data_IF_564607461892
#
_entry.id   IF_564607461892
#
_cell.length_a   1.000
_cell.length_b   1.000
_cell.length_c   1.000
_cell.angle_alpha   90.00
_cell.angle_beta   90.00
_cell.angle_gamma   90.00
#
_symmetry.space_group_name_H-M   'P 1'
#
loop_
_entity.id
_entity.type
_entity.pdbx_description
1 polymer ?
#
# COMPACT_ATOMS: atom_id res chain seq x y z
N UNK A 1 17.32 -4.77 -7.59
CA UNK A 1 16.52 -5.09 -8.55
C UNK A 1 15.32 -5.10 -8.14
N UNK A 2 14.81 -5.09 -9.13
CA UNK A 2 12.51 -4.45 -8.72
C UNK A 2 11.92 -6.25 -9.06
N UNK A 3 11.52 -6.58 -7.65
CA UNK A 3 10.49 -8.04 -8.44
C UNK A 3 8.79 -7.76 -8.15
N UNK A 4 8.42 -8.11 -9.05
CA UNK A 4 6.43 -8.13 -8.53
C UNK A 4 5.96 -9.39 -8.63
N UNK A 5 5.41 -9.10 -7.05
CA UNK A 5 4.68 -10.32 -6.35
C UNK A 5 3.10 -9.80 -6.58
N UNK A 6 2.41 -10.60 -7.32
CA UNK A 6 1.10 -10.72 -6.92
C UNK A 6 0.12 -11.54 -6.70
N UNK A 7 -0.64 -11.25 -5.12
CA UNK A 7 -1.18 -12.26 -4.42
C UNK A 7 -2.55 -12.12 -5.26
N UNK A 8 -3.71 -13.13 -5.66
CA UNK A 8 -4.64 -13.23 -5.72
C UNK A 8 -5.84 -14.48 -5.43
N UNK A 9 -7.15 -14.34 -5.29
CA UNK A 9 -7.54 -14.69 -4.64
C UNK A 9 -9.32 -14.80 -4.94
N UNK A 10 -8.63 -15.53 -6.39
CA UNK A 10 -9.93 -15.81 -7.69
C UNK A 10 -10.21 -15.02 -8.26
N UNK A 11 -9.59 -13.96 -8.44
CA UNK A 11 -9.99 -13.69 -10.07
C UNK A 11 -10.29 -14.87 -11.26
N UNK A 12 -11.57 -13.61 -12.19
CA UNK A 12 -11.51 -14.16 -12.91
C UNK A 12 -10.44 -15.04 -14.32
N UNK A 13 -10.37 -16.00 -14.99
CA UNK A 13 -9.41 -16.42 -15.55
C UNK A 13 -9.05 -15.33 -16.95
N UNK A 14 -10.11 -14.38 -16.97
CA UNK A 14 -9.41 -13.55 -18.67
C UNK A 14 -8.65 -12.25 -18.08
N UNK A 15 -9.15 -12.20 -16.43
CA UNK A 15 -8.18 -10.95 -15.70
C UNK A 15 -6.80 -11.41 -15.67
N UNK A 16 -6.67 -12.48 -15.34
CA UNK A 16 -5.29 -13.10 -14.70
C UNK A 16 -4.51 -13.17 -16.21
N UNK A 17 -5.11 -13.75 -17.16
CA UNK A 17 -4.70 -13.61 -18.85
C UNK A 17 -4.04 -12.44 -18.76
N UNK A 18 -5.10 -11.47 -18.96
CA UNK A 18 -4.65 -10.13 -19.18
C UNK A 18 -3.63 -9.44 -18.58
N UNK A 19 -3.11 -9.56 -17.10
CA UNK A 19 -2.25 -9.44 -16.35
C UNK A 19 -1.02 -10.00 -16.79
N UNK A 20 -1.02 -11.32 -16.72
CA UNK A 20 -0.03 -12.00 -17.12
C UNK A 20 0.60 -11.55 -18.50
N UNK A 21 -0.16 -11.29 -19.37
CA UNK A 21 0.30 -10.69 -20.83
C UNK A 21 0.97 -9.14 -20.59
N UNK A 22 0.35 -8.16 -19.96
CA UNK A 22 1.14 -6.99 -18.93
C UNK A 22 2.02 -7.61 -18.11
N UNK A 23 2.59 -8.31 -17.78
CA UNK A 23 4.01 -8.68 -17.08
C UNK A 23 5.18 -9.47 -17.80
N UNK A 24 4.39 -9.93 -18.85
CA UNK A 24 5.62 -10.50 -19.91
C UNK A 24 6.71 -9.43 -20.68
N UNK A 25 5.57 -8.34 -20.84
CA UNK A 25 6.45 -7.21 -21.86
C UNK A 25 7.60 -6.68 -20.66
N UNK A 26 6.50 -6.65 -19.19
CA UNK A 26 8.11 -6.34 -18.46
C UNK A 26 9.22 -6.83 -18.32
N UNK A 27 10.76 -5.93 -17.99
CA UNK A 27 11.53 -6.89 -17.96
C UNK A 27 12.11 -6.85 -16.72
N UNK A 28 11.29 -7.30 -15.63
CA UNK A 28 11.19 -7.41 -14.22
C UNK A 28 10.91 -8.96 -13.22
N UNK A 29 11.14 -9.22 -12.75
CA UNK A 29 10.78 -10.28 -12.10
C UNK A 29 9.63 -10.31 -11.57
N UNK A 30 8.82 -11.13 -11.89
CA UNK A 30 7.19 -11.09 -11.90
C UNK A 30 6.63 -12.72 -11.63
N UNK A 31 5.77 -12.50 -10.87
CA UNK A 31 5.02 -13.75 -10.05
C UNK A 31 3.80 -13.60 -9.49
N UNK A 32 2.58 -13.96 -10.18
CA UNK A 32 1.52 -14.25 -9.54
C UNK A 32 1.07 -15.69 -8.57
N UNK A 33 0.76 -15.15 -7.77
CA UNK A 33 0.65 -16.18 -6.05
C UNK A 33 -0.90 -16.20 -6.02
N UNK A 34 -1.46 -17.52 -6.57
CA UNK A 34 -2.82 -17.93 -6.47
C UNK A 34 -3.21 -18.46 -4.97
N UNK A 35 -3.76 -17.67 -4.10
CA UNK A 35 -3.98 -18.00 -2.81
C UNK A 35 -5.38 -19.67 -3.01
N UNK A 36 -5.07 -20.76 -2.03
CA UNK A 36 -5.65 -21.39 -1.57
C UNK A 36 -6.89 -21.13 -1.05
N UNK A 37 -8.13 -21.47 -0.86
CA UNK A 37 -9.36 -21.51 -0.33
C UNK A 37 -9.26 -21.57 1.35
N UNK A 38 -8.55 -22.20 1.50
CA UNK A 38 -8.37 -22.78 2.90
C UNK A 38 -7.01 -22.37 3.95
N UNK A 39 -6.26 -21.45 2.66
CA UNK A 39 -5.59 -20.43 3.30
C UNK A 39 -5.80 -19.56 4.49
N UNK A 40 -4.89 -19.38 5.53
CA UNK A 40 -5.41 -18.66 6.56
C UNK A 40 -7.43 -18.96 7.25
N UNK A 41 -7.97 -19.96 7.11
CA UNK A 41 -8.79 -19.95 7.54
C UNK A 41 -9.23 -20.05 8.79
N UNK A 42 -8.47 -20.78 9.66
CA UNK A 42 -8.20 -20.68 11.47
C UNK A 42 -7.56 -19.28 11.40
N UNK A 43 -6.82 -18.71 10.81
CA UNK A 43 -6.38 -17.38 11.07
C UNK A 43 -7.07 -15.84 11.36
N UNK A 44 -8.17 -16.12 10.29
CA UNK A 44 -8.90 -14.76 10.02
C UNK A 44 -10.14 -15.19 10.75
N UNK A 45 -10.52 -13.88 11.54
CA UNK A 45 -11.84 -14.30 11.92
C UNK A 45 -13.52 -13.72 11.34
N UNK A 46 -14.23 -14.87 11.54
CA UNK A 46 -15.00 -14.50 10.82
C UNK A 46 -16.03 -13.33 10.79
N UNK A 47 -15.77 -12.53 12.38
CA UNK A 47 -16.34 -11.32 12.69
C UNK A 47 -15.64 -10.37 12.75
N UNK A 48 -16.06 -9.08 13.03
CA UNK A 48 -15.03 -7.85 12.60
C UNK A 48 -14.64 -8.05 14.62
N UNK A 49 -14.14 -6.41 15.09
CA UNK A 49 -13.82 -5.97 16.04
C UNK A 49 -15.07 -6.05 16.99
N UNK A 50 -16.32 -5.50 16.37
CA UNK A 50 -17.21 -5.23 16.93
C UNK A 50 -19.04 -6.48 17.03
N UNK A 51 -18.18 -7.60 16.23
CA UNK A 51 -19.12 -9.00 16.77
C UNK A 51 -20.08 -8.93 15.16
N UNK A 52 -19.65 -8.32 14.29
CA UNK A 52 -20.44 -8.13 12.90
C UNK A 52 -19.94 -9.17 12.08
N UNK A 53 -20.47 -9.98 11.30
CA UNK A 53 -20.27 -10.96 10.28
C UNK A 53 -19.63 -9.99 9.23
N UNK A 54 -18.23 -10.80 8.80
CA UNK A 54 -17.85 -9.88 7.62
C UNK A 54 -18.23 -10.65 6.20
N UNK A 55 -18.19 -9.73 5.21
CA UNK A 55 -18.55 -10.70 3.82
C UNK A 55 -17.60 -11.39 3.57
N UNK A 56 -17.74 -12.48 2.41
CA UNK A 56 -16.98 -12.87 2.17
C UNK A 56 -15.62 -12.39 0.71
N UNK A 57 -16.02 -11.07 0.41
CA UNK A 57 -14.93 -10.50 -0.15
C UNK A 57 -14.10 -9.49 0.83
N UNK A 58 -14.41 -9.59 1.74
CA UNK A 58 -13.35 -8.93 3.09
C UNK A 58 -12.94 -10.05 3.45
N UNK A 59 -13.29 -11.01 3.41
CA UNK A 59 -12.22 -12.25 3.57
C UNK A 59 -11.35 -12.60 2.94
N UNK A 60 -11.48 -12.36 1.55
CA UNK A 60 -10.59 -12.66 0.28
C UNK A 60 -9.73 -11.26 0.35
N UNK A 61 -9.92 -10.01 0.40
CA UNK A 61 -9.19 -8.95 0.85
C UNK A 61 -8.16 -9.33 2.02
N UNK A 62 -8.37 -9.76 3.24
CA UNK A 62 -7.72 -10.01 4.52
C UNK A 62 -6.86 -11.56 4.02
N UNK A 63 -6.95 -12.43 3.24
CA UNK A 63 -6.32 -13.73 2.50
C UNK A 63 -4.99 -12.51 2.12
N UNK A 64 -4.85 -11.93 1.16
CA UNK A 64 -4.50 -11.40 0.22
C UNK A 64 -3.48 -10.34 1.45
N UNK A 65 -3.77 -9.80 2.02
CA UNK A 65 -3.26 -9.04 3.27
C UNK A 65 -2.24 -9.83 4.25
N UNK A 66 -2.65 -10.75 4.46
CA UNK A 66 -2.06 -11.93 5.55
C UNK A 66 -0.63 -12.72 4.38
N UNK A 67 -1.22 -13.15 3.17
CA UNK A 67 -0.10 -13.47 1.80
C UNK A 67 1.15 -12.67 2.13
N UNK A 68 0.38 -11.20 1.46
CA UNK A 68 1.76 -10.54 1.20
C UNK A 68 3.00 -9.98 2.46
N UNK A 69 2.00 -9.87 3.26
CA UNK A 69 2.93 -9.85 4.93
C UNK A 69 3.44 -11.00 5.38
N UNK A 70 2.99 -12.41 4.75
CA UNK A 70 4.18 -13.45 5.29
C UNK A 70 5.03 -13.60 4.08
N UNK A 71 4.41 -13.22 2.97
CA UNK A 71 5.64 -13.19 1.88
C UNK A 71 7.05 -12.32 2.23
N UNK A 72 6.48 -10.88 2.31
CA UNK A 72 7.28 -10.55 3.00
C UNK A 72 8.28 -10.69 3.93
N UNK A 73 7.89 -11.49 5.02
CA UNK A 73 8.44 -11.67 6.69
C UNK A 73 9.69 -12.65 6.27
N UNK A 74 9.32 -13.20 4.38
CA UNK A 74 10.06 -14.47 4.52
C UNK A 74 11.64 -14.04 3.51
N UNK A 75 11.05 -13.26 1.97
CA UNK A 75 11.76 -12.85 1.39
C UNK A 75 13.02 -11.80 2.00
N UNK A 76 14.07 -12.06 1.27
CA UNK A 76 15.21 -10.92 1.37
C UNK A 76 15.20 -9.66 0.66
N UNK A 77 14.53 -9.31 0.49
CA UNK A 77 14.33 -7.56 -0.21
C UNK A 77 14.36 -6.70 1.12
N UNK A 78 15.22 -5.48 0.51
CA UNK A 78 15.83 -4.47 1.85
C UNK A 78 14.51 -3.43 2.29
N UNK A 79 13.27 -3.30 0.94
CA UNK A 79 12.27 -2.66 0.84
C UNK A 79 11.06 -3.05 0.23
N UNK A 80 9.46 -3.05 0.96
CA UNK A 80 8.79 -3.25 0.31
C UNK A 80 7.58 -2.54 0.17
N UNK A 81 7.24 -2.43 -1.01
CA UNK A 81 6.23 -1.81 -1.53
C UNK A 81 4.53 -2.44 -1.87
N UNK A 82 3.49 -2.67 -0.73
CA UNK A 82 2.24 -2.66 -0.14
C UNK A 82 1.20 -1.68 -1.51
N UNK A 83 0.74 -2.61 -2.19
CA UNK A 83 0.17 -1.63 -2.89
C UNK A 83 -1.59 -2.41 -3.51
N UNK A 84 -2.43 -2.16 -3.50
CA UNK A 84 -3.97 -2.28 -3.30
C UNK A 84 -3.70 -2.21 -5.15
N UNK A 85 -4.73 -3.04 -5.47
CA UNK A 85 -4.96 -3.19 -7.17
C UNK A 85 -5.61 -1.63 -8.10
N UNK A 86 -6.26 -1.03 -6.94
CA UNK A 86 -7.15 0.28 -7.57
C UNK A 86 -6.36 1.76 -7.34
N UNK A 87 -5.05 1.56 -7.50
CA UNK A 87 -4.09 3.09 -7.25
C UNK A 87 -3.46 3.07 -9.12
N UNK A 88 -3.90 4.27 -9.24
CA UNK A 88 -3.14 4.99 -10.85
C UNK A 88 -1.97 5.80 -10.31
N UNK A 89 -0.85 5.66 -10.76
CA UNK A 89 0.57 6.18 -10.22
C UNK A 89 1.11 6.77 -11.42
N UNK A 90 1.88 8.36 -10.95
CA UNK A 90 2.77 8.53 -12.16
C UNK A 90 3.98 7.84 -12.51
N UNK A 91 4.54 8.08 -13.37
CA UNK A 91 5.29 7.44 -14.34
C UNK A 91 6.93 7.55 -12.90
N UNK A 92 7.21 8.37 -12.46
CA UNK A 92 8.20 8.69 -12.03
C UNK A 92 7.96 8.04 -10.04
N UNK A 93 6.82 7.73 -9.75
CA UNK A 93 5.93 7.25 -8.43
C UNK A 93 7.08 6.48 -8.16
N UNK A 94 7.70 5.28 -8.12
CA UNK A 94 8.65 4.42 -7.85
C UNK A 94 9.71 4.77 -7.61
N UNK A 95 10.37 5.55 -8.70
CA UNK A 95 12.19 6.12 -8.47
C UNK A 95 11.47 7.79 -7.37
N UNK A 96 10.77 8.48 -7.74
CA UNK A 96 10.74 9.01 -6.48
C UNK A 96 10.69 8.28 -4.87
N UNK A 97 9.73 7.47 -4.92
CA UNK A 97 10.16 6.76 -3.70
C UNK A 97 11.25 6.12 -2.85
N UNK A 98 11.41 5.46 -3.56
CA UNK A 98 12.81 4.70 -3.10
C UNK A 98 13.53 5.79 -2.98
N UNK A 99 14.25 6.92 -3.79
CA UNK A 99 15.09 7.96 -3.79
C UNK A 99 14.92 8.80 -2.34
N UNK A 100 13.54 9.02 -2.06
CA UNK A 100 12.92 9.96 -1.39
C UNK A 100 13.23 8.67 0.24
N UNK A 101 12.72 7.49 0.23
CA UNK A 101 13.31 6.82 1.00
C UNK A 101 14.94 7.20 1.63
N UNK A 102 15.75 6.37 0.46
CA UNK A 102 17.00 6.48 1.21
C UNK A 102 17.12 7.83 1.41
N UNK A 103 17.47 8.92 1.50
CA UNK A 103 16.97 10.42 1.55
C UNK A 103 16.81 10.82 3.35
N UNK A 104 15.50 10.26 3.34
CA UNK A 104 14.93 10.69 4.21
C UNK A 104 15.34 10.12 5.82
N UNK A 105 15.46 8.57 5.28
CA UNK A 105 15.58 7.90 6.36
C UNK A 105 17.03 8.06 6.89
N UNK A 106 18.13 7.99 6.07
CA UNK A 106 19.74 8.51 6.33
C UNK A 106 19.32 9.67 7.11
N UNK A 107 18.54 10.74 6.35
CA UNK A 107 18.60 12.60 7.73
C UNK A 107 18.49 12.07 8.77
N UNK A 108 17.16 10.94 9.25
CA UNK A 108 16.59 10.70 10.47
C UNK A 108 17.41 10.01 11.05
N UNK A 109 18.55 9.11 10.60
CA UNK A 109 19.25 7.93 11.04
C UNK A 109 17.45 6.95 11.42
N UNK A 110 16.37 6.68 10.52
CA UNK A 110 15.44 5.78 11.10
C UNK A 110 15.00 5.51 9.98
N UNK A 111 14.12 4.49 9.70
CA UNK A 111 13.37 3.44 9.35
C UNK A 111 12.25 4.55 9.23
N UNK A 112 11.46 4.65 8.17
CA UNK A 112 10.31 5.32 7.59
C UNK A 112 8.92 4.40 7.20
N UNK A 113 7.99 5.08 6.89
CA UNK A 113 7.01 4.81 5.60
C UNK A 113 6.30 6.00 4.63
N UNK A 114 6.29 5.40 3.33
CA UNK A 114 5.72 6.49 2.88
C UNK A 114 4.59 5.72 1.60
N UNK A 115 4.09 6.39 2.19
CA UNK A 115 2.77 6.95 1.27
C UNK A 115 2.69 7.53 -0.24
N UNK A 116 2.33 7.39 -1.31
CA UNK A 116 2.36 7.36 -2.51
C UNK A 116 1.32 8.52 -2.76
N UNK A 117 0.45 8.44 -2.12
CA UNK A 117 -1.37 9.76 -2.55
C UNK A 117 -0.68 10.50 -1.35
N UNK A 118 -1.55 11.95 -2.06
CA UNK A 118 -1.34 13.08 -1.03
C UNK A 118 -3.07 13.37 -0.90
N UNK A 119 -3.54 12.61 -0.15
CA UNK A 119 -4.78 12.28 0.29
C UNK A 119 -6.02 14.22 0.68
N UNK A 120 -7.03 13.80 -0.35
CA UNK A 120 -7.39 15.05 0.30
C UNK A 120 -8.05 15.58 1.68
N UNK A 121 -8.02 14.61 2.17
CA UNK A 121 -8.42 14.84 4.11
C UNK A 121 -7.12 15.89 4.77
N UNK A 122 -6.03 15.11 4.16
CA UNK A 122 -5.05 16.20 4.60
C UNK A 122 -5.14 17.47 4.41
N UNK A 123 -6.20 17.93 4.03
CA UNK A 123 -6.68 19.33 3.76
C UNK A 123 -7.74 20.41 4.24
N UNK A 124 -8.54 18.76 4.96
CA UNK A 124 -9.45 19.41 5.29
C UNK A 124 -9.45 19.99 6.85
N UNK A 125 -8.14 19.19 7.29
CA UNK A 125 -7.61 19.09 9.05
C UNK A 125 -6.90 20.00 9.17
N UNK A 126 -6.66 21.13 10.47
CA UNK A 126 -5.41 21.26 10.97
C UNK A 126 -4.28 20.58 12.04
N UNK A 127 -3.05 19.63 10.91
CA UNK A 127 -2.65 18.90 11.55
C UNK A 127 -1.01 19.80 12.08
N UNK A 128 -0.21 19.10 13.25
CA UNK A 128 1.30 19.23 13.33
C UNK A 128 1.44 18.49 12.16
N UNK A 129 2.54 19.20 11.10
CA UNK A 129 3.05 18.12 10.07
C UNK A 129 4.47 18.92 10.36
N UNK A 130 5.20 17.89 9.64
CA UNK A 130 6.67 18.41 9.19
C UNK A 130 7.09 18.06 7.73
N UNK A 131 7.87 19.15 7.07
CA UNK A 131 8.24 19.13 5.76
C UNK A 131 9.42 18.57 5.53
N UNK A 132 9.53 17.77 4.58
CA UNK A 132 10.87 17.50 4.21
C UNK A 132 11.43 17.53 2.82
N UNK A 133 12.48 17.57 1.99
CA UNK A 133 12.57 17.58 0.53
C UNK A 133 12.92 16.48 0.47
N UNK A 134 12.20 15.74 -0.46
CA UNK A 134 12.63 14.20 -0.95
C UNK A 134 13.32 14.33 -2.10
N UNK A 135 13.71 13.34 -2.96
CA UNK A 135 14.49 13.41 -4.33
C UNK A 135 13.84 14.51 -5.36
N UNK A 136 12.52 14.56 -5.86
CA UNK A 136 12.02 15.67 -6.58
C UNK A 136 10.48 16.62 -5.78
N UNK A 137 10.22 16.14 -4.83
CA UNK A 137 9.05 16.58 -4.07
C UNK A 137 8.70 17.04 -2.72
N UNK A 138 8.36 17.80 -2.32
CA UNK A 138 8.18 17.75 -0.86
C UNK A 138 7.42 16.42 -0.27
N UNK A 139 7.43 16.24 1.24
CA UNK A 139 7.13 14.97 1.57
C UNK A 139 6.70 15.37 3.01
N UNK A 140 5.44 15.29 3.38
CA UNK A 140 5.01 15.58 4.69
C UNK A 140 4.83 14.86 5.43
N UNK A 141 4.96 14.57 7.22
CA UNK A 141 4.59 13.70 7.97
C UNK A 141 2.49 13.64 7.80
N UNK A 142 2.44 12.33 7.89
CA UNK A 142 1.01 11.63 8.35
C UNK A 142 0.90 11.01 8.96
N UNK A 143 -0.37 11.01 9.52
CA UNK A 143 -0.66 10.48 10.72
C UNK A 143 -1.75 8.83 9.64
N UNK A 144 -2.33 8.99 9.20
CA UNK A 144 -3.22 8.41 8.51
C UNK A 144 -3.26 7.82 7.48
N UNK A 145 -3.13 6.09 6.28
CA UNK A 145 -3.43 5.94 5.13
C UNK A 145 -3.89 5.19 4.74
N UNK A 146 -4.21 4.96 3.89
CA UNK A 146 -4.56 3.00 3.63
C UNK A 146 -3.97 1.79 3.16
N UNK A 147 -3.99 0.78 2.99
CA UNK A 147 -2.92 0.06 3.01
C UNK A 147 -2.06 0.05 2.25
N UNK A 148 -1.77 0.78 1.11
CA UNK A 148 -0.84 1.17 0.07
C UNK A 148 0.67 2.16 0.64
N UNK A 149 1.45 1.30 1.15
CA UNK A 149 2.93 1.68 1.40
C UNK A 149 4.12 1.07 1.21
N UNK A 150 5.18 1.97 1.06
CA UNK A 150 6.47 1.49 1.20
C UNK A 150 7.55 1.13 2.25
N UNK A 151 7.78 0.79 3.09
CA UNK A 151 8.68 0.48 4.00
C UNK A 151 9.86 -0.62 3.96
N UNK A 152 11.16 -0.72 5.27
CA UNK A 152 12.00 -1.52 4.97
C UNK A 152 11.41 -3.07 5.52
N UNK A 153 12.36 -3.64 5.25
CA UNK A 153 12.04 -5.39 5.45
C UNK A 153 12.21 -5.25 7.31
N UNK A 154 12.95 -4.80 8.19
CA UNK A 154 13.06 -4.05 9.20
C UNK A 154 12.13 -3.59 10.24
N UNK A 155 10.97 -3.03 9.76
CA UNK A 155 9.87 -2.22 9.45
C UNK A 155 8.96 -3.41 9.90
N UNK A 156 9.08 -4.20 8.88
CA UNK A 156 7.88 -5.34 8.38
C UNK A 156 8.28 -6.54 9.57
N UNK A 157 9.38 -6.72 10.08
CA UNK A 157 9.53 -7.66 11.20
C UNK A 157 9.11 -6.86 12.48
N UNK A 158 9.43 -5.63 12.58
CA UNK A 158 9.35 -5.00 13.86
C UNK A 158 7.72 -5.13 14.34
N UNK A 159 7.13 -5.16 13.28
CA UNK A 159 5.36 -4.51 13.53
C UNK A 159 5.34 -5.86 12.91
N UNK A 160 5.65 -6.90 12.44
CA UNK A 160 5.01 -8.37 11.72
C UNK A 160 3.76 -8.72 12.61
N UNK A 161 3.91 -9.06 14.14
CA UNK A 161 1.85 -9.42 14.60
C UNK A 161 1.48 -8.50 14.27
N UNK A 162 1.73 -7.17 14.14
CA UNK A 162 0.25 -6.09 13.87
C UNK A 162 0.16 -6.21 12.56
N UNK A 163 0.58 -5.95 11.87
CA UNK A 163 0.79 -6.25 10.43
C UNK A 163 -0.29 -7.50 10.03
N UNK A 164 -0.36 -8.70 11.18
CA UNK A 164 -0.30 -9.61 10.55
C UNK A 164 -2.15 -9.77 11.21
N UNK A 165 -1.97 -9.12 12.65
CA UNK A 165 -3.57 -8.48 13.46
C UNK A 165 -4.38 -7.81 12.67
N UNK A 166 -3.89 -7.08 11.12
CA UNK A 166 -4.99 -6.30 10.30
C UNK A 166 -5.53 -7.51 9.14
N UNK A 167 -4.50 -8.07 8.67
CA UNK A 167 -5.13 -8.96 7.94
C UNK A 167 -6.07 -10.35 8.47
N UNK A 168 -5.88 -10.63 10.03
CA UNK A 168 -6.59 -11.64 10.73
C UNK A 168 -8.04 -11.06 11.38
N UNK A 169 -7.71 -9.99 11.70
CA UNK A 169 -9.43 -9.22 12.28
C UNK A 169 -9.27 -8.09 11.92
N UNK A 170 -11.16 -7.85 11.14
CA UNK A 170 -11.33 -6.34 10.48
C UNK A 170 -11.53 -5.35 11.68
N UNK A 171 -11.08 -4.44 11.44
CA UNK A 171 -11.11 -3.10 12.58
C UNK A 171 -11.89 -2.01 11.25
N UNK A 172 -12.32 -1.21 12.39
CA UNK A 172 -13.23 0.03 11.74
C UNK A 172 -12.21 1.72 11.75
N UNK A 173 -11.30 2.34 11.27
CA UNK A 173 -11.05 1.55 9.68
C UNK A 173 -10.48 0.66 9.64
N UNK A 174 -10.29 -0.47 8.54
CA UNK A 174 -9.25 -1.66 8.67
C UNK A 174 -8.24 -1.27 8.71
N UNK A 175 -7.52 0.41 8.22
CA UNK A 175 -6.08 0.57 8.79
C UNK A 175 -5.74 0.96 9.97
N UNK A 176 -6.21 0.85 10.87
CA UNK A 176 -6.79 1.63 12.42
C UNK A 176 -5.01 0.92 12.98
N UNK A 177 -4.83 -0.17 12.76
CA UNK A 177 -3.28 -0.68 13.00
C UNK A 177 -2.19 -0.14 12.48
N UNK A 178 -2.92 0.36 11.03
CA UNK A 178 -0.91 1.31 10.83
C UNK A 178 -1.06 3.05 11.35
N UNK A 179 -1.98 3.02 11.53
CA UNK A 179 -2.55 4.46 12.69
C UNK A 179 -1.50 4.12 13.46
N UNK A 180 -1.96 3.36 14.30
CA UNK A 180 -1.27 3.36 15.93
C UNK A 180 -0.01 3.10 15.45
N UNK A 181 0.91 2.77 14.46
CA UNK A 181 2.26 2.50 14.16
C UNK A 181 2.76 3.79 13.96
N UNK A 182 2.08 4.45 13.30
CA UNK A 182 2.35 6.07 12.47
C UNK A 182 2.46 6.93 14.27
N UNK A 183 1.66 6.54 15.10
CA UNK A 183 1.81 7.04 16.42
C UNK A 183 3.27 7.19 16.73
N UNK A 184 4.11 6.30 16.05
CA UNK A 184 5.54 5.97 16.77
C UNK A 184 6.36 6.14 16.01
N UNK A 185 5.91 5.70 14.52
CA UNK A 185 6.87 5.90 13.33
C UNK A 185 6.47 6.79 12.31
N UNK A 186 7.43 7.49 11.27
CA UNK A 186 7.55 8.46 10.50
C UNK A 186 6.53 7.99 9.47
N UNK A 187 5.66 8.38 8.65
CA UNK A 187 5.07 7.91 7.82
C UNK A 187 4.83 9.28 6.80
N UNK A 188 5.16 9.36 5.98
CA UNK A 188 5.42 10.56 4.90
C UNK A 188 4.66 10.18 3.19
N UNK A 189 4.08 11.20 2.91
CA UNK A 189 2.93 11.65 2.09
C UNK A 189 3.70 12.60 1.15
N UNK A 190 3.70 12.88 -0.35
CA UNK A 190 4.25 13.17 -1.02
C UNK A 190 3.61 14.00 -1.32
N UNK A 191 3.73 15.63 -2.08
CA UNK A 191 3.53 17.06 -2.22
C UNK A 191 4.02 17.67 -3.82
N UNK A 192 3.29 17.52 -5.06
CA UNK A 192 2.08 17.02 -5.27
C UNK A 192 2.12 15.04 -4.88
N UNK A 193 0.65 14.46 -5.31
CA UNK A 193 0.53 13.24 -5.67
C UNK A 193 1.39 12.45 -6.35
N UNK A 194 1.76 11.46 -5.75
CA UNK A 194 2.31 10.44 -6.63
C UNK A 194 1.51 9.17 -7.02
N UNK A 195 0.43 8.83 -6.63
CA UNK A 195 -0.47 8.16 -6.89
C UNK A 195 -1.77 8.66 -6.40
N UNK A 196 -3.20 7.81 -6.95
CA UNK A 196 -4.33 8.31 -6.58
C UNK A 196 -5.22 7.12 -6.46
N UNK A 197 -6.12 6.35 -5.07
CA UNK A 197 -6.50 5.68 -5.04
C UNK A 197 -7.94 6.05 -5.79
N UNK A 198 -8.69 4.79 -7.17
CA UNK A 198 -9.54 4.81 -7.84
C UNK A 198 -10.85 4.66 -7.45
N UNK A 199 -10.62 3.85 -6.44
CA UNK A 199 -12.11 3.26 -6.06
C UNK A 199 -12.75 4.51 -5.09
N UNK A 200 -13.59 4.72 -4.42
CA UNK A 200 -14.18 6.10 -4.37
C UNK A 200 -13.57 7.32 -4.51
N UNK A 201 -13.31 7.67 -5.53
CA UNK A 201 -12.32 8.95 -5.75
C UNK A 201 -12.91 10.32 -5.72
N UNK A 202 -14.06 10.39 -4.95
CA UNK A 202 -14.80 11.46 -4.77
C UNK A 202 -15.07 11.75 -2.76
N UNK A 203 -13.98 10.77 -2.21
CA UNK A 203 -13.90 10.48 -0.46
C UNK A 203 -12.70 11.33 -0.35
N UNK A 204 -12.53 11.42 0.90
CA UNK A 204 -11.32 12.12 1.39
C UNK A 204 -10.25 11.27 1.29
N UNK A 205 -9.82 10.51 0.57
CA UNK A 205 -9.12 9.21 0.03
C UNK A 205 -9.41 8.90 -1.54
N UNK A 206 -9.72 9.52 -1.97
CA UNK A 206 -9.85 9.86 -3.16
C UNK A 206 -8.97 10.52 -3.99
N UNK A 207 -9.61 11.04 -5.09
CA UNK A 207 -8.66 12.38 -5.58
C UNK A 207 -7.58 13.29 -5.30
N UNK A 208 -6.27 13.50 -5.53
CA UNK A 208 -5.52 13.91 -5.08
C UNK A 208 -5.79 15.60 -5.49
N UNK A 209 -5.39 16.73 -4.55
CA UNK A 209 -5.10 18.57 -5.35
C UNK A 209 -4.57 17.87 -6.40
N UNK A 210 -4.88 18.71 -7.26
CA UNK A 210 -4.13 18.89 -8.79
C UNK A 210 -3.52 17.49 -9.70
N UNK A 211 -4.29 16.62 -9.36
CA UNK A 211 -4.50 15.17 -9.82
C UNK A 211 -4.92 15.06 -11.34
N UNK A 212 -4.16 15.11 -12.35
CA UNK A 212 -5.02 14.66 -13.33
C UNK A 212 -5.34 12.96 -13.97
N UNK A 213 -6.00 12.13 -13.56
CA UNK A 213 -5.79 11.45 -13.28
C UNK A 213 -6.64 10.39 -15.06
N UNK A 214 -7.01 11.23 -15.51
CA UNK A 214 -7.20 10.90 -16.83
C UNK A 214 -5.82 10.89 -17.76
N UNK A 215 -5.25 12.25 -17.60
CA UNK A 215 -3.75 11.93 -18.27
C UNK A 215 -3.04 10.72 -18.23
N UNK A 216 -3.26 10.68 -16.37
CA UNK A 216 -1.92 9.16 -16.29
C UNK A 216 -2.57 8.03 -16.81
N UNK A 217 -3.93 8.16 -16.44
CA UNK A 217 -4.51 6.48 -17.09
C UNK A 217 -4.46 6.48 -18.41
N UNK A 218 -4.89 7.39 -19.30
CA UNK A 218 -4.22 7.81 -20.42
C UNK A 218 -2.78 6.90 -20.98
N UNK A 219 -1.58 7.50 -20.12
CA UNK A 219 -0.23 7.43 -20.25
C UNK A 219 0.25 5.70 -19.61
N UNK A 220 -0.34 5.60 -18.53
CA UNK A 220 -0.28 4.04 -18.02
C UNK A 220 -1.52 2.56 -18.95
N UNK A 221 -2.03 3.05 -19.78
CA UNK A 221 -2.96 2.23 -21.25
C UNK A 221 -2.02 1.74 -22.04
N UNK A 222 -1.58 0.61 -21.74
CA UNK A 222 -0.90 -0.23 -22.72
C UNK A 222 -1.03 -0.08 -24.63
#
# INVERSE_FOLDING_TARGET
QIKILITDDKSNQENLTRINEILKITNLETKIINLNENEFVKEISPTDVNGEKISKNMISNMRNILKSFQIAETDNSDLFYFLEDDYIHTKDAITEMLFTYEKISSQLNKEIFLCPADYPYLYSTIENTKLFFGNMRHWRTVNETLITFLTSKKMIIKYLDKFKLMGSKRHHPMELILHKIYEKEYCFSPIPSLAMHATNINTIYGLPPNFDWKKIWEENTP
#
